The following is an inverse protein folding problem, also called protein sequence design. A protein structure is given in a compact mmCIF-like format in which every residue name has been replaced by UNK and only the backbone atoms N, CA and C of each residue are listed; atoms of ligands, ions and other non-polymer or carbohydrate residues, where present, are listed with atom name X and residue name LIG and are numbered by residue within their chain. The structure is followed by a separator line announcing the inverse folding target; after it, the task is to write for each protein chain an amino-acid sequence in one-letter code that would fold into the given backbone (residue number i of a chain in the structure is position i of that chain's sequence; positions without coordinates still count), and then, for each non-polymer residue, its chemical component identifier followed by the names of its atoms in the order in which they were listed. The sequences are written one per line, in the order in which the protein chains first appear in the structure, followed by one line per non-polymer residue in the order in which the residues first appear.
data_IF_684501420194
#
_entry.id   IF_684501420194
#
_cell.length_a   1.000
_cell.length_b   1.000
_cell.length_c   1.000
_cell.angle_alpha   90.00
_cell.angle_beta   90.00
_cell.angle_gamma   90.00
#
_symmetry.space_group_name_H-M   'P 1'
#
loop_
_entity.id
_entity.type
_entity.pdbx_description
1 polymer ?
#
# COMPACT_ATOMS: atom_id res chain seq x y z
N UNK A 1 -14.15 15.05 -1.51
CA UNK A 1 -15.03 13.57 -1.17
C UNK A 1 -16.09 13.66 -0.72
N UNK A 2 -17.06 12.87 -1.70
CA UNK A 2 -18.13 12.84 -1.83
C UNK A 2 -18.86 10.85 -1.26
N UNK A 3 -19.36 11.26 0.27
CA UNK A 3 -19.46 10.20 0.59
C UNK A 3 -20.30 8.94 0.18
N UNK A 4 -21.36 9.43 -0.78
CA UNK A 4 -21.69 8.22 -1.82
C UNK A 4 -21.26 7.83 -2.54
N UNK A 5 -20.19 8.18 -2.74
CA UNK A 5 -18.84 6.93 -3.74
C UNK A 5 -18.45 6.32 -2.36
N UNK A 6 -18.09 6.27 -1.03
CA UNK A 6 -17.53 5.36 -0.35
C UNK A 6 -18.85 4.17 -0.19
N UNK A 7 -18.05 2.60 -0.73
CA UNK A 7 -18.72 1.81 -0.96
C UNK A 7 -18.24 0.26 0.44
N UNK A 8 -19.39 -0.07 1.12
CA UNK A 8 -18.92 -1.40 1.73
C UNK A 8 -17.76 -1.02 2.78
N UNK A 9 -17.10 -1.19 2.86
CA UNK A 9 -15.49 -0.82 3.50
C UNK A 9 -14.45 -0.19 3.02
N UNK A 10 -14.15 1.11 3.17
CA UNK A 10 -13.23 1.76 3.49
C UNK A 10 -12.07 1.67 4.81
N UNK A 11 -11.03 1.53 4.53
CA UNK A 11 -9.72 1.58 5.17
C UNK A 11 -8.70 2.73 5.10
N UNK A 12 -8.60 3.26 6.43
CA UNK A 12 -7.99 4.68 6.25
C UNK A 12 -6.38 4.12 7.14
N UNK A 13 -5.42 4.21 6.07
CA UNK A 13 -4.15 4.01 6.35
C UNK A 13 -3.27 5.18 6.74
N UNK A 14 -2.76 5.70 8.11
CA UNK A 14 -2.09 6.43 8.32
C UNK A 14 -0.55 6.13 8.81
N UNK A 15 0.30 6.65 7.44
CA UNK A 15 1.50 6.23 7.63
C UNK A 15 2.11 6.68 8.86
N UNK A 16 3.94 6.45 8.57
CA UNK A 16 4.33 7.72 9.63
C UNK A 16 3.93 9.08 10.11
N UNK A 17 4.29 9.51 11.00
CA UNK A 17 3.79 11.40 11.20
C UNK A 17 2.99 11.70 11.09
N UNK A 18 2.03 10.59 10.71
CA UNK A 18 0.70 11.37 10.75
C UNK A 18 -0.95 10.33 11.14
N UNK A 19 -1.51 11.34 12.39
CA UNK A 19 -2.73 10.62 12.74
C UNK A 19 -3.79 10.61 11.73
N UNK A 20 -4.14 9.59 11.33
CA UNK A 20 -5.50 9.39 10.67
C UNK A 20 -6.99 9.96 11.64
N UNK A 21 -6.95 9.84 12.52
CA UNK A 21 -8.23 10.44 13.25
C UNK A 21 -8.69 11.18 12.89
N UNK A 22 -7.98 12.62 12.80
CA UNK A 22 -8.96 13.97 12.70
C UNK A 22 -9.24 13.41 10.87
N UNK A 23 -9.17 12.38 9.96
CA UNK A 23 -9.55 12.79 8.73
C UNK A 23 -10.39 11.83 9.07
N UNK A 24 -10.67 10.52 10.05
CA UNK A 24 -11.50 10.01 9.91
C UNK A 24 -12.94 10.65 10.32
N UNK A 25 -12.50 11.86 11.70
CA UNK A 25 -13.45 12.39 12.08
C UNK A 25 -14.22 13.47 10.99
N UNK A 26 -13.43 14.02 10.28
CA UNK A 26 -14.48 14.43 8.92
C UNK A 26 -14.45 13.74 8.16
N UNK A 27 -14.21 12.48 7.84
CA UNK A 27 -15.33 11.78 7.15
C UNK A 27 -16.34 11.64 8.11
N UNK A 28 -16.58 11.27 9.25
CA UNK A 28 -17.74 11.15 10.00
C UNK A 28 -18.46 12.08 10.24
N UNK A 29 -17.87 13.44 10.33
CA UNK A 29 -18.62 14.62 10.10
C UNK A 29 -19.11 14.92 9.18
N UNK A 30 -19.04 14.87 8.07
CA UNK A 30 -19.49 14.65 6.19
C UNK A 30 -20.52 13.94 6.04
N UNK A 31 -20.49 12.89 6.87
CA UNK A 31 -21.49 11.39 6.70
C UNK A 31 -22.85 11.78 7.43
N UNK A 32 -22.89 12.27 8.82
CA UNK A 32 -23.98 13.28 9.47
C UNK A 32 -24.53 14.20 8.44
N UNK A 33 -23.85 15.20 8.07
CA UNK A 33 -24.06 16.00 7.21
C UNK A 33 -25.06 15.75 6.00
N UNK A 34 -24.37 14.52 5.57
CA UNK A 34 -25.54 13.08 4.54
C UNK A 34 -26.25 12.88 5.52
N UNK A 35 -26.67 12.92 6.03
CA UNK A 35 -27.74 12.50 7.03
C UNK A 35 -28.13 10.75 7.40
N UNK A 36 -26.35 10.36 7.54
CA UNK A 36 -26.41 9.13 7.74
C UNK A 36 -26.00 9.12 8.93
N UNK A 37 -26.83 7.25 10.03
CA UNK A 37 -26.38 7.29 10.94
C UNK A 37 -24.99 6.50 11.26
N UNK A 38 -24.38 7.60 12.12
CA UNK A 38 -22.87 6.51 12.57
C UNK A 38 -22.82 6.14 13.80
N UNK A 39 -22.76 4.80 13.80
CA UNK A 39 -21.84 4.10 14.95
C UNK A 39 -20.32 4.12 14.74
N UNK A 40 -20.17 4.50 15.81
CA UNK A 40 -18.76 4.24 16.33
C UNK A 40 -18.04 3.07 17.36
N UNK A 41 -17.38 2.27 16.74
CA UNK A 41 -16.83 1.55 17.21
C UNK A 41 -15.44 2.08 18.08
N UNK A 42 -15.23 1.98 19.36
CA UNK A 42 -13.79 2.53 19.93
C UNK A 42 -13.36 1.44 20.84
N UNK A 43 -11.86 1.29 20.49
CA UNK A 43 -10.87 0.41 21.16
C UNK A 43 -9.88 1.06 21.63
N UNK A 44 -9.25 2.26 20.92
CA UNK A 44 -8.31 3.08 21.50
C UNK A 44 -8.66 4.35 22.07
N UNK A 45 -9.51 4.98 21.41
CA UNK A 45 -10.26 6.44 21.35
C UNK A 45 -11.29 6.25 22.44
N UNK A 46 -11.59 7.11 24.02
CA UNK A 46 -12.78 6.88 24.57
C UNK A 46 -13.69 7.89 24.26
N UNK A 47 -14.82 7.83 24.31
CA UNK A 47 -15.26 8.55 24.56
C UNK A 47 -15.37 10.12 24.51
N UNK A 48 -14.91 10.30 25.87
CA UNK A 48 -14.00 11.18 25.92
C UNK A 48 -13.35 12.50 24.95
N UNK A 49 -12.61 11.70 24.67
CA UNK A 49 -11.92 12.03 23.39
C UNK A 49 -12.32 12.78 22.05
N UNK A 50 -13.55 12.36 22.04
CA UNK A 50 -14.48 12.85 20.39
C UNK A 50 -15.08 14.12 21.12
N UNK A 51 -14.90 15.21 19.91
CA UNK A 51 -15.73 16.35 19.75
C UNK A 51 -16.87 16.83 20.21
N UNK A 52 -17.30 17.28 20.87
CA UNK A 52 -18.75 17.69 21.47
C UNK A 52 -19.57 17.67 20.52
N UNK A 53 -19.31 18.12 19.37
CA UNK A 53 -20.12 18.67 18.17
C UNK A 53 -20.64 16.83 17.80
N UNK A 54 -19.97 15.94 17.65
CA UNK A 54 -20.24 14.73 17.05
C UNK A 54 -21.11 14.32 18.82
N UNK A 55 -20.43 14.25 19.93
CA UNK A 55 -21.08 13.39 20.77
C UNK A 55 -22.72 13.83 21.11
N UNK A 56 -23.02 15.15 20.46
CA UNK A 56 -24.54 16.04 21.04
C UNK A 56 -25.26 15.65 19.55
N UNK A 57 -24.74 14.50 18.78
CA UNK A 57 -25.39 14.77 17.32
C UNK A 57 -26.40 13.54 17.89
N UNK A 58 -27.70 13.54 17.37
CA UNK A 58 -28.60 12.28 18.21
C UNK A 58 -28.26 10.92 17.04
N UNK A 59 -28.01 11.35 15.81
CA UNK A 59 -27.52 10.60 14.56
C UNK A 59 -26.19 9.79 14.84
N UNK A 60 -25.51 9.87 15.82
CA UNK A 60 -23.92 9.58 16.29
C UNK A 60 -23.95 9.06 17.53
N UNK A 61 -23.64 7.70 17.65
CA UNK A 61 -23.45 6.73 18.72
C UNK A 61 -21.94 6.29 18.85
N UNK A 62 -22.03 5.76 20.10
CA UNK A 62 -20.45 5.55 20.42
C UNK A 62 -20.34 4.49 21.27
N UNK A 63 -19.77 3.11 20.74
CA UNK A 63 -19.78 2.01 21.68
C UNK A 63 -18.26 1.76 22.04
N UNK A 64 -18.03 2.11 23.19
CA UNK A 64 -16.69 1.87 23.99
C UNK A 64 -16.46 0.04 24.13
N UNK A 65 -15.23 -0.42 23.41
CA UNK A 65 -15.45 -1.51 23.24
C UNK A 65 -14.17 -2.08 23.77
N UNK A 66 -13.99 -3.04 24.53
CA UNK A 66 -13.25 -3.49 25.93
C UNK A 66 -12.41 -4.71 25.07
N UNK A 67 -11.15 -5.02 25.93
CA UNK A 67 -10.14 -6.30 25.51
C UNK A 67 -11.12 -7.36 25.53
N UNK A 68 -12.22 -7.56 26.44
CA UNK A 68 -12.46 -8.80 26.57
C UNK A 68 -14.31 -9.18 25.82
N UNK A 69 -14.41 -8.10 24.84
CA UNK A 69 -15.51 -8.02 24.23
C UNK A 69 -15.58 -9.03 23.16
N UNK A 70 -16.58 -9.71 23.06
CA UNK A 70 -16.27 -10.91 22.05
C UNK A 70 -17.30 -10.38 20.86
N UNK A 71 -16.97 -10.63 19.46
CA UNK A 71 -17.54 -10.19 17.91
C UNK A 71 -19.14 -10.84 18.55
N UNK A 72 -19.70 -11.56 18.96
CA UNK A 72 -20.77 -11.38 19.31
C UNK A 72 -21.82 -10.51 20.03
N UNK A 73 -20.78 -10.12 21.33
CA UNK A 73 -21.26 -8.83 22.09
C UNK A 73 -20.95 -7.78 21.05
N UNK A 74 -20.24 -7.78 20.68
CA UNK A 74 -20.61 -6.06 19.59
C UNK A 74 -21.39 -6.26 18.70
N UNK A 75 -21.71 -7.77 18.08
CA UNK A 75 -22.95 -7.77 17.00
C UNK A 75 -24.12 -7.30 17.94
N UNK A 76 -24.19 -7.87 19.28
CA UNK A 76 -25.77 -7.60 19.55
C UNK A 76 -25.64 -6.33 20.34
N UNK A 77 -24.70 -5.44 20.56
CA UNK A 77 -24.48 -3.95 21.22
C UNK A 77 -25.14 -3.49 19.76
N UNK A 78 -24.49 -3.43 18.34
CA UNK A 78 -24.79 -3.08 16.59
C UNK A 78 -26.18 -2.94 16.34
N UNK A 79 -26.42 -4.50 16.55
CA UNK A 79 -28.33 -4.70 16.37
C UNK A 79 -29.02 -3.94 17.33
N UNK A 80 -28.72 -3.65 18.93
CA UNK A 80 -29.55 -2.31 19.51
C UNK A 80 -29.80 -1.23 19.22
N UNK A 81 -28.66 -0.55 18.01
CA UNK A 81 -28.46 0.54 17.73
C UNK A 81 -29.37 0.82 16.21
N UNK A 82 -29.85 -0.38 15.81
CA UNK A 82 -30.99 -0.31 14.69
C UNK A 82 -29.71 0.11 13.28
N UNK A 83 -28.61 -0.61 13.25
CA UNK A 83 -27.74 -0.38 11.99
C UNK A 83 -28.36 -0.89 10.59
N UNK A 84 -28.32 -0.13 9.58
CA UNK A 84 -29.34 -0.37 8.28
C UNK A 84 -28.35 0.06 7.38
N UNK A 85 -28.71 0.25 6.63
CA UNK A 85 -28.20 0.80 5.54
C UNK A 85 -27.99 2.09 4.81
N UNK A 86 -28.74 2.86 5.66
CA UNK A 86 -28.27 4.58 5.94
C UNK A 86 -27.13 4.47 6.89
N UNK A 87 -26.47 3.73 7.31
CA UNK A 87 -25.89 3.84 8.27
C UNK A 87 -24.32 3.53 7.43
N UNK A 88 -23.17 4.25 8.91
CA UNK A 88 -21.78 4.67 8.63
C UNK A 88 -21.32 4.03 10.28
N UNK A 89 -20.90 2.76 9.89
CA UNK A 89 -19.92 2.12 10.91
C UNK A 89 -18.66 2.34 10.85
N UNK A 90 -17.85 3.05 11.83
CA UNK A 90 -16.67 3.66 12.07
C UNK A 90 -16.20 2.80 13.29
N UNK A 91 -14.54 2.15 12.51
CA UNK A 91 -13.85 1.24 13.89
C UNK A 91 -12.48 2.07 13.87
N UNK A 92 -12.32 2.45 15.23
CA UNK A 92 -11.06 3.44 15.43
C UNK A 92 -9.41 3.01 15.18
N UNK A 93 -9.99 1.24 15.13
CA UNK A 93 -8.31 0.95 15.24
C UNK A 93 -8.65 -0.77 14.85
N UNK A 94 -8.11 -1.06 13.81
CA UNK A 94 -8.47 -2.12 13.38
C UNK A 94 -7.24 -2.88 13.49
N UNK A 95 -5.89 -2.76 13.91
CA UNK A 95 -4.52 -3.26 14.54
C UNK A 95 -5.22 -3.89 16.12
N UNK A 96 -6.05 -3.42 16.43
CA UNK A 96 -6.26 -4.14 17.70
C UNK A 96 -7.43 -4.93 17.54
N UNK A 97 -8.30 -5.16 17.03
CA UNK A 97 -9.32 -5.94 16.45
C UNK A 97 -8.78 -7.38 15.59
N UNK A 98 -7.79 -7.11 15.17
CA UNK A 98 -6.53 -8.08 14.35
C UNK A 98 -5.80 -8.77 15.31
N UNK A 99 -5.58 -7.92 16.46
CA UNK A 99 -4.28 -8.81 17.63
C UNK A 99 -5.71 -9.57 18.58
N UNK A 100 -6.93 -9.01 18.83
CA UNK A 100 -7.64 -9.90 19.56
C UNK A 100 -8.52 -10.56 19.16
N UNK A 101 -8.86 -10.74 17.41
CA UNK A 101 -9.43 -12.07 16.68
C UNK A 101 -8.75 -12.73 15.85
N UNK A 102 -7.98 -12.13 15.38
CA UNK A 102 -7.27 -12.30 14.21
C UNK A 102 -7.46 -12.02 13.16
N UNK A 103 -7.10 -11.71 11.92
CA UNK A 103 -6.79 -11.48 10.41
C UNK A 103 -8.08 -12.20 9.92
N UNK A 104 -7.99 -12.97 9.81
CA UNK A 104 -9.04 -14.13 8.89
C UNK A 104 -10.85 -13.52 9.84
N UNK A 105 -10.64 -13.59 11.10
CA UNK A 105 -12.04 -13.40 11.82
C UNK A 105 -12.31 -11.71 11.50
N UNK A 106 -11.42 -10.80 11.74
CA UNK A 106 -11.80 -9.59 11.41
C UNK A 106 -12.29 -9.23 10.19
N UNK A 107 -11.83 -10.04 9.12
CA UNK A 107 -11.82 -9.83 7.60
C UNK A 107 -13.47 -10.13 7.40
N UNK A 108 -13.87 -11.50 7.74
CA UNK A 108 -15.11 -11.76 8.23
C UNK A 108 -15.97 -10.85 8.83
N UNK A 109 -15.70 -10.95 9.79
CA UNK A 109 -16.78 -9.16 11.03
C UNK A 109 -16.76 -7.94 10.26
N UNK A 110 -15.72 -7.40 9.52
CA UNK A 110 -15.71 -6.16 8.63
C UNK A 110 -16.49 -6.51 7.09
N UNK A 111 -17.07 -7.53 6.95
CA UNK A 111 -17.95 -7.52 5.76
C UNK A 111 -19.54 -8.19 5.96
N UNK A 112 -19.26 -9.11 6.98
CA UNK A 112 -21.03 -9.21 7.27
C UNK A 112 -21.40 -7.47 7.83
N UNK A 113 -20.40 -6.36 8.60
CA UNK A 113 -20.73 -5.23 9.01
C UNK A 113 -21.28 -4.79 7.38
N UNK A 114 -20.39 -4.38 6.25
CA UNK A 114 -20.04 -3.75 5.37
C UNK A 114 -21.72 -4.50 4.79
N UNK A 115 -21.99 -5.91 4.95
CA UNK A 115 -23.68 -5.79 4.03
C UNK A 115 -24.46 -5.58 4.84
N UNK A 116 -24.69 -5.09 6.23
CA UNK A 116 -25.89 -4.77 6.82
C UNK A 116 -26.01 -2.97 7.14
N UNK A 117 -25.08 -2.36 6.79
CA UNK A 117 -24.65 -0.86 6.64
C UNK A 117 -24.24 -0.39 5.47
N UNK A 118 -24.21 1.00 5.07
CA UNK A 118 -23.91 1.85 3.84
C UNK A 118 -22.36 1.31 3.40
N UNK A 119 -21.89 1.86 4.84
CA UNK A 119 -20.39 1.75 4.60
C UNK A 119 -19.53 1.54 6.07
N UNK A 120 -18.81 0.45 6.05
CA UNK A 120 -17.48 0.44 7.40
C UNK A 120 -16.33 1.30 6.93
N UNK A 121 -15.81 2.28 8.01
CA UNK A 121 -15.07 3.01 7.94
C UNK A 121 -13.76 2.42 8.75
N UNK A 122 -12.73 1.95 8.79
CA UNK A 122 -11.84 1.26 9.45
C UNK A 122 -10.44 2.40 9.40
N UNK A 123 -9.87 2.20 10.43
CA UNK A 123 -8.80 2.98 10.64
C UNK A 123 -7.55 1.94 11.23
N UNK A 124 -6.54 2.26 10.41
CA UNK A 124 -5.37 1.46 10.53
C UNK A 124 -3.91 2.40 11.08
N UNK A 125 -3.73 2.08 11.98
CA UNK A 125 -2.62 2.82 12.85
C UNK A 125 -1.35 1.92 12.44
N UNK A 126 -0.42 2.60 12.35
CA UNK A 126 1.36 1.98 11.80
C UNK A 126 2.19 2.42 13.43
N UNK A 127 2.64 1.74 13.45
CA UNK A 127 3.90 1.88 14.48
C UNK A 127 5.26 1.56 13.32
N UNK A 128 6.08 2.43 13.79
CA UNK A 128 7.74 2.79 13.00
C UNK A 128 8.16 1.91 12.68
N UNK A 129 8.16 0.52 13.11
CA UNK A 129 9.10 -0.62 13.07
C UNK A 129 9.02 -1.49 11.66
N UNK A 130 8.51 -1.53 11.05
CA UNK A 130 7.47 -2.11 10.28
C UNK A 130 7.69 -2.41 8.74
N UNK A 131 8.96 -2.55 7.69
CA UNK A 131 8.36 -2.34 6.72
C UNK A 131 7.70 -1.93 5.51
N UNK A 132 7.03 -1.28 4.78
CA UNK A 132 5.96 -1.14 4.41
C UNK A 132 5.50 -2.09 2.98
N UNK A 133 6.69 -2.21 2.24
CA UNK A 133 6.11 -3.60 1.14
C UNK A 133 5.66 -4.81 2.02
N UNK A 134 5.73 -5.15 2.90
CA UNK A 134 5.54 -6.56 3.39
C UNK A 134 4.64 -6.31 4.51
N UNK A 135 3.84 -6.26 5.07
CA UNK A 135 2.54 -6.07 5.61
C UNK A 135 1.58 -7.25 5.31
N UNK A 136 1.88 -8.34 5.25
CA UNK A 136 0.85 -9.39 4.94
C UNK A 136 -0.58 -8.76 5.30
N UNK A 137 -0.67 -8.28 6.43
CA UNK A 137 -2.14 -7.79 7.09
C UNK A 137 -2.84 -6.25 6.73
N UNK A 138 -2.11 -5.74 6.42
CA UNK A 138 -2.59 -4.59 5.48
C UNK A 138 -2.91 -4.67 4.11
N UNK A 139 -1.84 -5.66 3.50
CA UNK A 139 -2.15 -6.48 2.21
C UNK A 139 -3.32 -6.93 1.76
N UNK A 140 -3.68 -7.73 2.94
CA UNK A 140 -5.26 -8.38 3.26
C UNK A 140 -6.49 -7.17 3.16
N UNK A 141 -6.02 -6.78 4.07
CA UNK A 141 -7.04 -5.56 4.49
C UNK A 141 -7.04 -4.65 3.10
N UNK A 142 -6.25 -4.13 2.74
CA UNK A 142 -6.34 -3.74 1.46
C UNK A 142 -7.19 -4.53 0.33
N UNK A 143 -6.71 -5.78 0.30
CA UNK A 143 -7.54 -6.54 -0.88
C UNK A 143 -8.62 -6.85 -0.81
N UNK A 144 -9.76 -6.31 0.84
CA UNK A 144 -11.10 -6.73 0.81
C UNK A 144 -11.94 -5.07 0.84
N UNK A 145 -11.08 -4.12 1.17
CA UNK A 145 -11.56 -2.32 0.56
C UNK A 145 -11.32 -2.46 -0.76
N UNK A 146 -12.98 -1.52 -0.42
CA UNK A 146 -13.49 -1.30 -1.96
C UNK A 146 -12.54 0.24 -1.59
N UNK A 147 -12.48 1.14 -0.97
CA UNK A 147 -11.37 2.36 -1.32
C UNK A 147 -10.65 2.15 0.05
N UNK A 148 -9.25 2.78 -0.31
CA UNK A 148 -8.40 2.96 0.91
C UNK A 148 -8.08 4.21 0.91
N UNK A 149 -8.03 4.86 2.06
CA UNK A 149 -7.23 6.22 2.11
C UNK A 149 -5.95 6.26 2.66
N UNK A 150 -4.95 6.05 2.12
CA UNK A 150 -3.51 6.24 2.59
C UNK A 150 -2.82 7.67 2.72
N UNK A 151 -2.80 8.06 3.70
CA UNK A 151 -2.68 9.35 4.36
C UNK A 151 -1.11 9.22 4.49
N UNK A 152 0.10 10.14 3.73
CA UNK A 152 1.34 10.35 4.04
C UNK A 152 1.04 12.10 4.48
N UNK A 153 2.30 12.28 5.88
CA UNK A 153 3.22 13.74 5.80
C UNK A 153 4.20 13.79 5.00
N UNK A 154 4.36 14.67 4.33
CA UNK A 154 5.44 15.39 3.23
C UNK A 154 6.07 16.73 3.96
N UNK A 155 6.81 17.05 4.55
CA UNK A 155 7.61 18.08 4.82
C UNK A 155 6.45 19.30 5.48
N UNK A 156 5.65 20.02 4.43
CA UNK A 156 4.62 20.67 4.80
C UNK A 156 3.43 20.46 4.27
N UNK A 157 3.21 19.38 3.68
CA UNK A 157 2.12 18.91 2.68
C UNK A 157 1.47 17.54 3.46
N UNK A 158 0.37 17.60 3.66
CA UNK A 158 -0.46 16.51 3.89
C UNK A 158 -1.01 15.82 2.89
N UNK A 159 -0.60 14.65 2.62
CA UNK A 159 -0.71 13.98 1.04
C UNK A 159 -1.68 12.64 1.49
N UNK A 160 -3.03 12.38 0.11
CA UNK A 160 -3.96 11.62 0.68
C UNK A 160 -3.88 10.66 -0.72
N UNK A 161 -3.44 9.29 -0.74
CA UNK A 161 -3.31 8.49 -1.74
C UNK A 161 -4.77 8.12 -1.95
N UNK A 162 -6.18 7.89 -2.69
CA UNK A 162 -7.46 7.58 -2.25
C UNK A 162 -6.96 6.21 -3.67
N UNK A 163 -6.89 5.06 -3.10
CA UNK A 163 -7.26 4.11 -4.34
C UNK A 163 -8.64 3.68 -4.09
N UNK A 164 -9.49 3.15 -5.30
CA UNK A 164 -10.94 2.89 -5.38
C UNK A 164 -10.91 2.01 -6.40
N UNK A 165 -11.30 0.92 -6.28
CA UNK A 165 -11.82 -0.31 -6.88
C UNK A 165 -13.25 -0.29 -7.30
N UNK A 166 -13.36 -0.27 -8.51
CA UNK A 166 -14.54 -0.73 -9.13
C UNK A 166 -15.09 -2.19 -9.14
N UNK A 167 -16.74 -1.97 -9.60
CA UNK A 167 -17.20 -3.34 -9.75
C UNK A 167 -16.83 -4.37 -11.06
N UNK A 168 -16.10 -3.62 -11.52
CA UNK A 168 -15.29 -4.00 -13.10
C UNK A 168 -13.79 -4.66 -12.65
N UNK A 169 -14.03 -4.57 -11.44
CA UNK A 169 -12.18 -4.73 -11.41
C UNK A 169 -11.43 -4.18 -11.22
N UNK A 170 -11.94 -2.48 -11.95
CA UNK A 170 -10.65 -1.70 -12.24
C UNK A 170 -10.25 -1.06 -10.98
N UNK A 171 -8.88 -0.81 -10.65
CA UNK A 171 -8.62 0.52 -9.64
C UNK A 171 -8.57 1.74 -10.16
N UNK A 172 -9.02 2.79 -9.29
CA UNK A 172 -8.91 4.47 -9.70
C UNK A 172 -7.86 4.49 -8.30
N UNK A 173 -6.58 5.41 -9.02
CA UNK A 173 -5.82 5.60 -7.73
C UNK A 173 -6.05 7.21 -7.97
N UNK A 174 -6.24 8.20 -7.11
CA UNK A 174 -5.67 9.66 -7.08
C UNK A 174 -4.62 10.09 -5.79
N UNK A 175 -4.42 11.58 -6.08
CA UNK A 175 -2.90 11.74 -4.98
C UNK A 175 -3.71 12.98 -4.84
N UNK A 176 -3.51 13.54 -4.06
CA UNK A 176 -4.77 14.87 -3.19
C UNK A 176 -3.48 15.22 -2.56
N UNK A 177 -3.59 16.54 -1.82
CA UNK A 177 -3.09 17.42 -0.86
C UNK A 177 -4.63 17.14 -0.29
N UNK A 178 -4.31 17.23 0.96
CA UNK A 178 -5.60 17.07 1.93
C UNK A 178 -5.41 18.71 3.01
N UNK A 179 -6.68 19.26 3.85
CA UNK A 179 -5.67 19.77 4.98
C UNK A 179 -7.07 19.52 5.80
N UNK A 180 -6.93 19.51 6.73
CA UNK A 180 -8.39 19.21 7.98
C UNK A 180 -8.41 20.49 9.21
N UNK A 181 -9.62 21.68 9.02
CA UNK A 181 -9.50 22.59 9.69
C UNK A 181 -10.02 21.78 10.87
N UNK A 182 -9.87 23.38 12.32
CA UNK A 182 -10.02 22.75 13.50
C UNK A 182 -11.86 22.75 13.74
N UNK A 183 -12.51 22.60 12.42
CA UNK A 183 -14.26 22.25 12.79
C UNK A 183 -13.92 20.83 12.32
N UNK A 184 -12.85 20.26 11.84
CA UNK A 184 -13.03 18.53 11.15
C UNK A 184 -13.64 19.32 9.77
N UNK A 185 -13.73 19.93 9.09
CA UNK A 185 -13.91 20.25 7.37
C UNK A 185 -12.66 19.72 7.06
N UNK A 186 -12.88 18.90 5.79
CA UNK A 186 -12.14 18.67 4.99
C UNK A 186 -12.34 18.90 3.62
N UNK A 187 -10.84 19.20 3.14
CA UNK A 187 -10.54 20.10 1.79
C UNK A 187 -9.42 19.51 0.97
N UNK A 188 -9.70 18.78 -0.27
CA UNK A 188 -9.07 18.17 -1.08
C UNK A 188 -8.56 19.03 -2.40
N UNK A 189 -6.47 19.96 -2.78
CA UNK A 189 -6.45 20.01 -3.39
C UNK A 189 -5.74 19.24 -4.71
N UNK A 190 -5.86 19.58 -5.74
CA UNK A 190 -4.86 18.67 -6.79
C UNK A 190 -3.28 19.33 -6.36
N UNK A 191 -2.79 17.97 -6.44
CA UNK A 191 -1.54 18.04 -5.95
C UNK A 191 -0.23 18.02 -6.93
N UNK A 192 0.20 19.16 -7.39
CA UNK A 192 1.15 19.67 -8.22
C UNK A 192 2.46 19.05 -8.01
N UNK A 193 3.05 17.92 -9.07
CA UNK A 193 4.41 17.05 -9.02
C UNK A 193 5.05 17.84 -9.31
N UNK A 194 4.75 19.27 -10.22
CA UNK A 194 5.80 19.86 -10.39
C UNK A 194 6.54 20.60 -9.65
N UNK A 195 6.02 21.13 -8.62
CA UNK A 195 6.59 21.91 -7.36
C UNK A 195 7.31 21.46 -6.85
N UNK A 196 7.55 20.48 -6.73
CA UNK A 196 8.13 19.22 -5.90
C UNK A 196 9.32 18.35 -6.45
N UNK A 197 9.09 18.42 -8.01
CA UNK A 197 10.73 17.98 -8.61
C UNK A 197 11.45 18.76 -8.73
N UNK A 198 11.96 19.24 -7.88
CA UNK A 198 12.89 20.39 -7.57
C UNK A 198 13.86 19.75 -7.21
N UNK A 199 13.46 18.94 -5.74
CA UNK A 199 13.86 18.33 -4.58
C UNK A 199 13.97 16.38 -4.74
N UNK A 200 12.73 16.04 -5.99
CA UNK A 200 12.68 15.02 -5.90
C UNK A 200 12.43 14.12 -7.28
N UNK A 201 14.30 13.77 -7.26
CA UNK A 201 13.93 13.07 -9.05
C UNK A 201 14.04 10.98 -8.33
N UNK A 202 12.56 10.35 -8.37
CA UNK A 202 12.24 9.56 -8.83
C UNK A 202 11.48 8.85 -9.55
N UNK A 203 12.39 8.59 -10.68
CA UNK A 203 11.55 7.92 -11.62
C UNK A 203 10.26 7.35 -11.73
N UNK A 204 9.45 7.99 -12.76
CA UNK A 204 7.98 7.20 -13.26
C UNK A 204 7.76 7.16 -14.39
N UNK A 205 8.53 5.83 -14.73
CA UNK A 205 8.94 4.42 -15.99
C UNK A 205 7.72 4.66 -16.46
N UNK A 206 6.97 4.99 -17.15
CA UNK A 206 5.59 5.08 -18.18
C UNK A 206 5.72 4.25 -19.48
N UNK A 207 6.01 2.92 -19.00
CA UNK A 207 6.17 1.74 -20.17
C UNK A 207 4.61 2.29 -21.35
N UNK A 208 5.15 3.29 -22.28
CA UNK A 208 3.66 3.08 -23.63
C UNK A 208 4.50 2.45 -24.46
N UNK A 209 3.58 0.95 -24.55
CA UNK A 209 3.45 0.11 -25.38
C UNK A 209 3.15 1.04 -26.65
N UNK A 210 3.72 0.66 -28.04
CA UNK A 210 3.40 1.08 -29.13
C UNK A 210 4.45 0.88 -30.53
N UNK A 211 4.51 -0.26 -30.92
CA UNK A 211 4.97 -1.12 -31.71
C UNK A 211 6.12 -0.68 -33.11
N UNK A 212 6.99 -1.18 -33.39
CA UNK A 212 6.94 -2.47 -34.67
C UNK A 212 8.26 -2.90 -34.71
N UNK A 213 7.91 -4.29 -35.06
CA UNK A 213 8.36 -5.39 -35.86
C UNK A 213 9.86 -5.15 -36.38
N UNK A 214 10.95 -5.90 -35.89
CA UNK A 214 12.26 -5.86 -36.45
C UNK A 214 13.58 -6.25 -35.91
N UNK A 215 13.51 -7.81 -35.84
CA UNK A 215 14.89 -8.53 -35.78
C UNK A 215 16.45 -7.88 -34.76
N UNK A 216 16.39 -8.75 -33.86
CA UNK A 216 18.14 -9.17 -33.84
C UNK A 216 19.11 -7.75 -33.07
N UNK A 217 19.38 -8.07 -32.35
CA UNK A 217 20.44 -8.18 -31.35
C UNK A 217 20.62 -7.53 -30.06
N UNK A 218 21.14 -8.64 -29.21
CA UNK A 218 21.22 -8.33 -27.56
C UNK A 218 22.15 -7.28 -27.48
N UNK A 219 21.94 -5.84 -27.82
CA UNK A 219 23.15 -4.84 -27.42
C UNK A 219 23.11 -3.79 -26.26
N UNK A 220 21.53 -3.78 -25.53
CA UNK A 220 21.21 -2.19 -24.99
C UNK A 220 21.18 -2.48 -23.50
N UNK A 221 21.77 -3.82 -22.66
CA UNK A 221 21.65 -3.86 -21.79
C UNK A 221 22.98 -3.50 -20.83
N UNK A 222 24.26 -3.54 -21.63
CA UNK A 222 25.68 -3.37 -21.25
C UNK A 222 26.30 -1.55 -20.93
N UNK A 223 25.33 -0.82 -20.47
CA UNK A 223 25.44 0.51 -20.32
C UNK A 223 24.80 1.06 -18.97
N UNK A 224 24.25 0.31 -18.16
CA UNK A 224 23.89 0.64 -16.24
C UNK A 224 25.27 0.92 -15.54
N UNK A 225 25.94 1.63 -15.70
CA UNK A 225 26.58 2.22 -14.76
C UNK A 225 26.42 1.68 -12.94
N UNK A 226 27.06 1.89 -12.27
CA UNK A 226 26.70 1.75 -11.10
C UNK A 226 26.87 2.84 -10.31
N UNK A 227 26.64 3.81 -11.17
CA UNK A 227 26.22 4.99 -10.35
C UNK A 227 25.17 5.80 -10.37
N UNK A 228 23.63 4.81 -10.94
CA UNK A 228 22.41 5.12 -10.67
C UNK A 228 22.08 5.64 -8.65
N UNK A 229 22.17 6.47 -8.63
CA UNK A 229 21.67 7.55 -7.52
C UNK A 229 23.22 8.24 -6.76
N UNK A 230 23.96 8.40 -7.21
CA UNK A 230 25.11 8.81 -6.65
C UNK A 230 25.51 10.18 -7.15
N UNK A 231 25.88 11.30 -6.31
CA UNK A 231 26.10 12.58 -6.65
C UNK A 231 26.98 12.81 -6.73
N UNK A 232 27.95 12.58 -7.58
CA UNK A 232 29.77 12.40 -7.00
C UNK A 232 29.97 13.66 -7.36
N UNK A 233 30.61 14.51 -6.79
CA UNK A 233 31.53 15.85 -7.46
C UNK A 233 32.40 15.07 -8.29
N UNK A 234 33.12 16.68 -8.94
CA UNK A 234 34.10 16.04 -10.41
C UNK A 234 35.48 15.14 -9.81
N UNK A 235 35.69 16.14 -8.55
CA UNK A 235 37.04 14.75 -7.95
C UNK A 235 36.62 13.65 -7.44
N UNK A 236 35.26 13.20 -6.69
CA UNK A 236 35.05 12.13 -6.44
C UNK A 236 35.14 11.07 -8.12
N UNK A 237 34.32 11.53 -8.65
CA UNK A 237 33.90 10.94 -10.06
C UNK A 237 35.64 10.49 -10.81
N UNK A 238 36.34 11.85 -10.45
CA UNK A 238 37.36 11.46 -11.07
C UNK A 238 38.46 10.35 -10.08
N UNK A 239 38.06 10.28 -8.35
CA UNK A 239 38.96 9.14 -7.55
C UNK A 239 38.20 8.24 -7.95
N UNK A 240 37.00 7.63 -8.32
CA UNK A 240 35.95 6.68 -8.80
C UNK A 240 36.87 5.57 -9.85
N UNK A 241 37.21 6.85 -10.90
CA UNK A 241 37.85 6.14 -11.95
C UNK A 241 39.22 5.78 -11.86
N UNK A 242 40.14 6.01 -10.83
CA UNK A 242 41.46 5.36 -10.22
C UNK A 242 41.08 4.57 -9.45
N UNK A 243 39.97 4.17 -8.82
CA UNK A 243 39.89 3.11 -8.02
C UNK A 243 40.32 2.07 -8.51
N UNK A 244 40.96 0.86 -8.85
CA UNK A 244 40.68 -1.00 -9.79
C UNK A 244 40.00 -1.36 -8.71
N UNK A 245 38.79 -1.69 -9.74
CA UNK A 245 37.71 -2.68 -9.06
C UNK A 245 38.06 -4.00 -9.25
N UNK A 246 38.05 -4.94 -8.01
CA UNK A 246 38.65 -6.28 -8.50
C UNK A 246 38.29 -7.28 -9.16
N UNK A 247 37.37 -6.87 -9.47
CA UNK A 247 36.28 -7.77 -10.16
C UNK A 247 36.15 -7.58 -11.60
N UNK A 248 36.65 -6.28 -11.93
CA UNK A 248 36.60 -5.87 -13.83
C UNK A 248 38.21 -6.55 -14.29
N UNK A 249 39.33 -6.62 -12.97
CA UNK A 249 40.46 -7.02 -13.53
C UNK A 249 39.87 -8.55 -13.79
N UNK A 250 38.92 -9.40 -13.14
CA UNK A 250 38.93 -11.11 -13.93
C UNK A 250 37.85 -10.88 -14.65
N UNK A 251 37.88 -9.60 -15.59
CA UNK A 251 37.43 -10.05 -16.91
C UNK A 251 38.56 -9.47 -17.52
N UNK A 252 40.06 -9.28 -17.31
CA UNK A 252 40.73 -8.84 -17.84
C UNK A 252 41.93 -10.49 -18.02
N UNK A 253 42.56 -10.67 -19.54
CA UNK A 253 42.89 -11.60 -19.50
C UNK A 253 44.23 -12.11 -18.34
N UNK A 254 44.86 -10.41 -18.13
CA UNK A 254 46.07 -10.57 -16.81
C UNK A 254 45.85 -10.92 -15.32
N UNK A 255 43.99 -10.34 -15.14
CA UNK A 255 43.53 -11.15 -13.95
C UNK A 255 42.40 -12.20 -13.70
N UNK A 256 42.55 -12.46 -14.95
CA UNK A 256 42.35 -14.21 -14.84
C UNK A 256 43.62 -14.98 -14.37
N UNK A 257 44.86 -15.01 -14.85
CA UNK A 257 45.97 -15.68 -14.92
C UNK A 257 46.35 -15.49 -13.16
N UNK A 258 45.99 -14.06 -12.87
CA UNK A 258 46.45 -14.01 -11.19
C UNK A 258 45.09 -14.91 -10.42
N UNK A 259 44.08 -15.09 -10.19
CA UNK A 259 43.39 -16.04 -9.72
C UNK A 259 43.77 -17.69 -10.20
N UNK A 260 44.84 -18.03 -11.32
CA UNK A 260 44.93 -19.32 -11.55
C UNK A 260 46.18 -20.58 -10.90
N UNK A 261 46.51 -18.87 -9.62
CA UNK A 261 47.54 -19.98 -8.82
C UNK A 261 47.39 -21.24 -7.73
N UNK A 262 46.07 -21.37 -7.76
CA UNK A 262 45.15 -22.06 -6.72
C UNK A 262 44.61 -23.42 -7.40
N UNK A 263 44.48 -23.41 -8.79
CA UNK A 263 43.62 -24.67 -9.32
C UNK A 263 44.06 -24.67 -10.76
N UNK A 264 44.98 -25.91 -11.05
CA UNK A 264 45.92 -26.65 -12.59
C UNK A 264 44.47 -26.54 -13.70
N UNK A 265 43.61 -25.78 -13.74
CA UNK A 265 42.67 -26.15 -14.79
C UNK A 265 42.71 -25.09 -15.80
N UNK A 266 42.26 -25.57 -17.10
CA UNK A 266 42.88 -24.41 -18.34
C UNK A 266 41.61 -23.91 -18.55
N UNK A 267 41.65 -22.87 -18.52
CA UNK A 267 40.24 -21.76 -18.90
C UNK A 267 40.27 -21.47 -19.76
N UNK A 268 38.95 -22.01 -21.02
CA UNK A 268 38.67 -21.09 -22.17
C UNK A 268 37.90 -20.49 -22.60
N UNK A 269 38.62 -18.80 -23.41
CA UNK A 269 37.66 -17.44 -23.33
C UNK A 269 36.44 -17.75 -23.97
N UNK A 270 35.51 -17.26 -23.73
CA UNK A 270 34.23 -16.68 -24.31
C UNK A 270 32.79 -17.97 -23.35
N UNK A 271 32.61 -17.67 -22.57
CA UNK A 271 31.39 -18.63 -21.84
C UNK A 271 30.13 -19.04 -23.18
N UNK A 272 30.18 -19.53 -23.87
CA UNK A 272 28.74 -19.91 -23.97
C UNK A 272 28.09 -20.96 -23.13
N UNK A 273 26.93 -20.73 -22.84
CA UNK A 273 26.16 -21.60 -21.92
C UNK A 273 25.57 -22.84 -22.78
N UNK A 274 26.38 -23.53 -23.03
CA UNK A 274 25.50 -24.87 -24.11
C UNK A 274 24.41 -25.45 -22.71
N UNK A 275 23.16 -25.51 -22.80
CA UNK A 275 21.99 -26.28 -22.03
C UNK A 275 21.83 -27.71 -23.15
N UNK A 276 22.49 -28.82 -21.98
CA UNK A 276 21.91 -30.48 -22.57
C UNK A 276 21.28 -30.17 -22.15
N UNK A 277 19.98 -31.00 -22.19
CA UNK A 277 18.82 -31.66 -21.59
C UNK A 277 18.97 -32.67 -21.21
N UNK A 278 18.72 -32.45 -19.43
CA UNK A 278 19.33 -34.17 -18.81
C UNK A 278 18.12 -34.96 -18.93
N UNK A 279 18.23 -36.79 -18.80
CA UNK A 279 17.59 -37.57 -19.23
C UNK A 279 16.27 -37.62 -18.11
N UNK A 280 16.51 -36.82 -17.28
CA UNK A 280 15.09 -35.93 -15.86
C UNK A 280 14.63 -35.40 -16.61
N UNK A 281 15.38 -34.41 -16.94
CA UNK A 281 13.88 -33.05 -17.82
C UNK A 281 13.03 -33.47 -18.98
N UNK A 282 12.09 -33.89 -17.30
CA UNK A 282 10.54 -34.42 -18.31
C UNK A 282 10.11 -33.10 -19.08
N UNK A 283 10.06 -33.14 -20.27
CA UNK A 283 8.96 -32.00 -20.64
C UNK A 283 7.96 -32.14 -19.96
N UNK A 284 7.43 -31.52 -19.03
CA UNK A 284 5.77 -31.04 -18.92
C UNK A 284 5.29 -30.75 -19.84
N UNK A 285 4.85 -31.49 -20.95
CA UNK A 285 4.05 -31.30 -21.87
C UNK A 285 2.19 -31.38 -21.31
N UNK A 286 2.20 -31.18 -20.47
CA UNK A 286 0.89 -31.44 -19.27
C UNK A 286 0.37 -29.66 -19.03
N UNK A 287 0.08 -29.52 -20.15
CA UNK A 287 -0.34 -27.97 -19.73
C UNK A 287 -1.70 -28.24 -19.12
N UNK A 288 -2.18 -27.65 -17.91
CA UNK A 288 -3.27 -28.04 -17.10
C UNK A 288 -4.50 -27.08 -17.72
N UNK A 289 -4.44 -26.73 -18.80
CA UNK A 289 -5.56 -25.85 -19.21
C UNK A 289 -6.29 -27.40 -20.71
N UNK A 290 -5.72 -28.46 -21.08
CA UNK A 290 -5.66 -28.73 -21.66
C UNK A 290 -6.95 -29.87 -21.07
N UNK A 291 -7.22 -30.52 -20.33
CA UNK A 291 -8.48 -31.27 -19.61
C UNK A 291 -9.74 -30.15 -19.42
N UNK A 292 -9.77 -29.09 -19.50
CA UNK A 292 -11.21 -27.95 -19.85
C UNK A 292 -11.70 -27.94 -20.90
N UNK A 293 -12.78 -28.87 -20.64
CA UNK A 293 -14.35 -29.24 -21.15
C UNK A 293 -15.30 -27.69 -20.83
N UNK A 294 -14.68 -26.87 -21.83
CA UNK A 294 -16.09 -25.51 -21.89
C UNK A 294 -16.73 -25.30 -22.51
#
# INVERSE_FOLDING_TARGET
MDIFRLRRICAVYASDGINGYPFSLAVIKKALESKLNVCSLLFLHLRRDLPDALKNNPKFVALECFGSDSFEEIRQRLAKEDISRDSLVFIDSLPVLIEQFSLPSTSWFLTQIAELSACVLALVHRSESEDDQNNEDWRRIESIASTVFELRARDKHTLCRTKTKKRNGTAEEKFEQFSIEEDYSITFSPFDYSSDRADDKFVENSISAGGTVGNGTATHLSALPFDLGLNLSEEERKAKARVPLPYLDAQTEKGLVGLNISFNKKVRVGGRILYVPDKEDDFDESDPDDDLTI
#
